data_IF_335374098553
#
_entry.id   IF_335374098553
#
_cell.length_a   1.000
_cell.length_b   1.000
_cell.length_c   1.000
_cell.angle_alpha   90.00
_cell.angle_beta   90.00
_cell.angle_gamma   90.00
#
_symmetry.space_group_name_H-M   'P 1'
#
loop_
_entity.id
_entity.type
_entity.pdbx_description
1 polymer ?
#
# COMPACT_ATOMS: atom_id res chain seq x y z
N UNK A 1 -21.08 -78.11 -30.97
CA UNK A 1 -22.43 -77.35 -31.85
C UNK A 1 -22.02 -76.14 -30.72
N UNK A 2 -21.45 -75.16 -31.57
CA UNK A 2 -22.18 -73.97 -32.06
C UNK A 2 -23.08 -73.40 -31.72
N UNK A 3 -22.52 -72.05 -30.93
CA UNK A 3 -23.05 -70.82 -31.63
C UNK A 3 -21.83 -69.44 -30.67
N UNK A 4 -21.98 -68.92 -32.09
CA UNK A 4 -20.73 -67.82 -32.30
C UNK A 4 -21.68 -66.61 -31.94
N UNK A 5 -20.50 -65.48 -31.67
CA UNK A 5 -20.75 -63.75 -31.52
C UNK A 5 -21.98 -63.30 -31.05
N UNK A 6 -22.00 -62.12 -30.74
CA UNK A 6 -22.06 -60.58 -31.23
C UNK A 6 -21.92 -59.48 -30.26
N UNK A 7 -21.10 -58.80 -30.10
CA UNK A 7 -20.75 -57.62 -29.82
C UNK A 7 -21.30 -56.51 -28.70
N UNK A 8 -20.34 -55.59 -28.31
CA UNK A 8 -20.81 -54.08 -27.57
C UNK A 8 -21.42 -53.95 -26.30
N UNK A 9 -21.22 -52.97 -25.76
CA UNK A 9 -20.98 -51.82 -25.25
C UNK A 9 -20.00 -51.83 -23.87
N UNK A 10 -18.86 -51.55 -23.57
CA UNK A 10 -18.32 -50.98 -22.90
C UNK A 10 -18.53 -49.57 -22.22
N UNK A 11 -19.85 -49.23 -21.71
CA UNK A 11 -19.80 -47.66 -21.73
C UNK A 11 -18.88 -47.61 -20.18
N UNK A 12 -17.72 -47.30 -20.54
CA UNK A 12 -17.00 -46.42 -19.16
C UNK A 12 -17.69 -45.37 -18.91
N UNK A 13 -18.92 -45.19 -18.10
CA UNK A 13 -19.23 -44.07 -17.97
C UNK A 13 -18.12 -42.90 -17.21
N UNK A 14 -16.85 -43.18 -17.82
CA UNK A 14 -16.04 -41.61 -17.24
C UNK A 14 -17.11 -40.74 -16.91
N UNK A 15 -17.79 -40.60 -16.20
CA UNK A 15 -18.71 -39.26 -15.70
C UNK A 15 -16.80 -38.85 -15.14
N UNK A 16 -16.09 -37.62 -15.99
CA UNK A 16 -15.69 -36.50 -15.54
C UNK A 16 -16.55 -36.06 -14.57
N UNK A 17 -16.35 -36.12 -13.30
CA UNK A 17 -16.61 -35.42 -11.90
C UNK A 17 -16.05 -34.26 -12.43
N UNK A 18 -16.21 -33.43 -12.94
CA UNK A 18 -15.90 -31.73 -12.85
C UNK A 18 -16.30 -31.65 -11.77
N UNK A 19 -15.35 -32.00 -10.54
CA UNK A 19 -15.60 -30.48 -9.58
C UNK A 19 -14.91 -29.51 -9.98
N UNK A 20 -16.58 -28.69 -10.38
CA UNK A 20 -16.37 -27.21 -10.27
C UNK A 20 -15.19 -27.00 -8.46
N UNK A 21 -14.15 -26.45 -8.29
CA UNK A 21 -13.24 -26.38 -7.46
C UNK A 21 -14.18 -25.00 -6.58
N UNK A 22 -15.09 -25.42 -5.83
CA UNK A 22 -15.88 -24.11 -5.18
C UNK A 22 -14.48 -23.61 -4.08
N UNK A 23 -14.29 -22.68 -5.09
CA UNK A 23 -12.87 -21.94 -4.77
C UNK A 23 -13.61 -20.71 -4.07
N UNK A 24 -13.32 -20.72 -2.35
CA UNK A 24 -13.89 -19.54 -1.69
C UNK A 24 -13.78 -18.15 -2.45
N UNK A 25 -14.56 -17.23 -2.27
CA UNK A 25 -14.29 -15.54 -2.85
C UNK A 25 -14.14 -15.10 -1.64
N UNK A 26 -13.14 -13.78 -1.23
CA UNK A 26 -12.46 -13.17 -0.53
C UNK A 26 -12.72 -11.53 -0.64
N UNK A 27 -12.65 -10.99 -0.17
CA UNK A 27 -12.61 -9.26 0.07
C UNK A 27 -11.57 -8.70 0.31
N UNK A 28 -10.71 -8.13 -0.03
CA UNK A 28 -9.97 -7.27 0.02
C UNK A 28 -10.20 -5.49 0.30
N UNK A 29 -10.67 -5.08 1.64
CA UNK A 29 -11.10 -3.75 1.76
C UNK A 29 -10.36 -2.92 2.54
N UNK A 30 -10.53 -1.07 2.49
CA UNK A 30 -9.67 -0.81 3.03
C UNK A 30 -9.86 0.90 3.26
N UNK A 31 -9.50 1.40 3.64
CA UNK A 31 -9.44 2.79 3.94
C UNK A 31 -8.11 3.48 4.21
N UNK A 32 -7.95 4.87 3.41
CA UNK A 32 -6.36 5.77 3.56
C UNK A 32 -6.89 6.77 4.26
N UNK A 33 -6.67 6.74 5.49
CA UNK A 33 -6.64 7.62 6.61
C UNK A 33 -5.66 8.66 7.06
N UNK A 34 -5.49 10.06 7.28
CA UNK A 34 -4.70 10.82 7.92
C UNK A 34 -4.48 9.92 9.45
N UNK A 35 -3.03 10.63 9.67
CA UNK A 35 -2.65 10.33 11.30
C UNK A 35 -4.36 11.06 12.69
N UNK A 36 -4.77 11.59 11.74
CA UNK A 36 -6.53 12.25 13.00
C UNK A 36 -7.51 11.55 12.06
N UNK A 37 -7.10 10.43 11.69
CA UNK A 37 -8.48 9.82 11.08
C UNK A 37 -9.34 10.14 9.93
N UNK A 38 -8.90 11.21 9.44
CA UNK A 38 -9.70 12.00 8.11
C UNK A 38 -9.44 11.05 6.75
N UNK A 39 -10.32 11.16 6.17
CA UNK A 39 -10.00 10.51 4.59
C UNK A 39 -9.10 11.62 3.91
N UNK A 40 -8.26 10.47 3.40
CA UNK A 40 -7.47 11.42 2.46
C UNK A 40 -7.43 10.82 1.21
N UNK A 41 -7.58 12.41 0.62
CA UNK A 41 -8.15 12.88 -0.85
C UNK A 41 -6.78 12.31 -1.74
N UNK A 42 -7.08 12.31 -3.29
CA UNK A 42 -6.39 12.47 -4.17
C UNK A 42 -5.31 11.22 -4.07
N UNK A 43 -5.82 10.00 -4.54
CA UNK A 43 -5.11 7.91 -3.75
C UNK A 43 -5.94 7.75 -5.13
N UNK A 44 -4.64 6.97 -5.68
CA UNK A 44 -4.99 5.68 -6.12
C UNK A 44 -4.18 4.50 -5.80
N UNK A 45 -5.67 3.38 -5.52
CA UNK A 45 -5.28 2.19 -4.76
C UNK A 45 -4.92 0.86 -5.94
N UNK A 46 -4.44 0.25 -6.37
CA UNK A 46 -3.96 -0.92 -7.24
C UNK A 46 -4.02 -2.16 -6.64
N UNK A 47 -4.68 -3.08 -6.90
CA UNK A 47 -4.94 -4.32 -6.90
C UNK A 47 -4.00 -5.15 -7.75
N UNK A 48 -2.94 -5.70 -7.32
CA UNK A 48 -2.10 -6.41 -8.00
C UNK A 48 -1.89 -8.19 -8.00
N UNK A 49 -1.80 -8.96 -8.89
CA UNK A 49 -1.69 -10.33 -8.51
C UNK A 49 -0.59 -10.36 -9.51
N UNK A 50 0.86 -10.74 -8.48
CA UNK A 50 2.36 -10.71 -8.80
C UNK A 50 2.55 -9.15 -9.29
N UNK A 51 3.07 -8.56 -10.36
CA UNK A 51 3.65 -7.73 -11.32
C UNK A 51 2.14 -6.93 -11.57
N UNK A 52 1.74 -7.66 -11.89
CA UNK A 52 0.08 -7.36 -13.25
C UNK A 52 -0.57 -6.34 -12.35
N UNK A 53 -0.96 -5.09 -12.07
CA UNK A 53 -2.10 -4.69 -12.19
C UNK A 53 -3.39 -5.32 -12.68
N UNK A 54 -4.34 -5.98 -11.78
CA UNK A 54 -5.76 -6.12 -12.33
C UNK A 54 -6.46 -5.32 -11.91
N UNK A 55 -7.13 -4.71 -10.89
CA UNK A 55 -8.11 -3.69 -10.97
C UNK A 55 -7.55 -2.31 -9.93
N UNK A 56 -8.28 -1.57 -9.66
CA UNK A 56 -7.96 -0.27 -9.10
C UNK A 56 -9.27 0.13 -8.29
N UNK A 57 -9.35 1.39 -7.65
CA UNK A 57 -10.06 2.08 -6.90
C UNK A 57 -9.48 3.35 -6.69
N UNK A 58 -10.11 4.58 -6.37
CA UNK A 58 -9.84 5.97 -6.20
C UNK A 58 -10.51 6.80 -4.91
N UNK A 59 -9.94 7.16 -4.94
CA UNK A 59 -10.16 7.65 -3.28
C UNK A 59 -9.91 7.19 -2.27
N UNK A 60 -10.62 7.65 -0.79
CA UNK A 60 -10.19 7.08 0.29
C UNK A 60 -10.50 5.68 1.54
N UNK A 61 -11.28 5.34 0.45
CA UNK A 61 -12.18 3.95 0.77
C UNK A 61 -11.88 3.17 -0.62
N UNK A 62 -11.47 1.70 -0.71
CA UNK A 62 -11.61 0.65 -1.39
C UNK A 62 -11.93 -0.61 -0.98
N UNK A 63 -12.65 -1.30 -2.45
CA UNK A 63 -13.10 -2.72 -2.18
C UNK A 63 -12.86 -3.46 -2.86
N UNK A 64 -11.69 -4.40 -3.10
CA UNK A 64 -12.13 -5.31 -4.01
C UNK A 64 -12.35 -6.61 -3.65
N UNK A 65 -13.23 -6.86 -4.26
CA UNK A 65 -14.61 -8.52 -4.38
C UNK A 65 -13.74 -9.30 -5.33
N UNK A 66 -14.64 -10.77 -4.78
CA UNK A 66 -14.28 -11.53 -5.50
C UNK A 66 -13.33 -12.50 -6.20
N UNK A 67 -12.09 -12.44 -5.20
CA UNK A 67 -10.34 -12.61 -4.90
C UNK A 67 -10.84 -14.09 -5.00
N UNK A 68 -9.52 -14.82 -5.55
CA UNK A 68 -9.47 -16.04 -5.68
C UNK A 68 -8.86 -16.74 -3.77
N UNK A 69 -9.47 -17.54 -3.43
CA UNK A 69 -8.67 -18.12 -2.60
C UNK A 69 -7.65 -18.86 -2.68
N UNK A 70 -6.64 -18.73 -1.55
CA UNK A 70 -4.96 -19.09 -1.72
C UNK A 70 -4.17 -18.79 -2.76
N UNK A 71 -4.76 -17.37 -3.50
CA UNK A 71 -4.02 -16.28 -4.20
C UNK A 71 -3.50 -15.51 -3.33
N UNK A 72 -1.93 -14.93 -3.85
CA UNK A 72 -1.37 -13.62 -2.86
C UNK A 72 -1.80 -12.78 -3.89
N UNK A 73 -2.03 -11.33 -3.12
CA UNK A 73 -2.38 -10.02 -3.86
C UNK A 73 -1.39 -9.06 -3.12
N UNK A 74 -1.34 -8.28 -3.87
CA UNK A 74 -0.79 -6.79 -3.17
C UNK A 74 -1.46 -6.11 -3.76
N UNK A 75 -1.78 -4.95 -2.45
CA UNK A 75 -2.77 -3.62 -2.46
C UNK A 75 -1.44 -2.77 -2.85
N UNK A 76 -1.56 -1.99 -3.55
CA UNK A 76 -0.42 -0.59 -3.92
C UNK A 76 -1.15 0.79 -3.43
N UNK A 77 -1.40 1.32 -2.58
CA UNK A 77 -1.75 2.78 -2.31
C UNK A 77 -0.66 4.00 -3.43
N UNK A 78 -1.36 4.68 -3.96
CA UNK A 78 -0.21 5.81 -4.36
C UNK A 78 -0.87 6.85 -4.68
N UNK A 79 -0.78 7.94 -4.02
CA UNK A 79 -1.13 9.43 -4.24
C UNK A 79 -0.54 10.50 -5.32
N UNK A 80 -1.52 10.39 -5.75
CA UNK A 80 -1.77 11.60 -7.19
C UNK A 80 -1.78 13.14 -7.25
N UNK A 81 -1.46 13.98 -6.39
CA UNK A 81 -1.32 14.96 -6.27
C UNK A 81 0.28 15.58 -7.49
N UNK A 82 -0.17 16.25 -7.91
CA UNK A 82 1.17 16.90 -8.64
C UNK A 82 2.47 17.47 -7.83
N UNK A 83 2.00 18.32 -6.73
CA UNK A 83 3.06 19.46 -5.96
C UNK A 83 3.37 18.52 -5.17
N UNK A 84 4.99 18.07 -5.18
CA UNK A 84 5.62 17.27 -4.12
C UNK A 84 6.12 18.05 -3.74
N UNK A 85 6.50 19.58 -3.65
CA UNK A 85 6.44 20.36 -2.13
C UNK A 85 5.34 20.86 -1.33
N UNK A 86 4.28 20.59 -1.78
CA UNK A 86 2.87 20.59 -0.71
C UNK A 86 3.42 20.35 0.58
N UNK A 87 3.47 20.98 1.49
CA UNK A 87 3.53 21.21 2.77
C UNK A 87 4.85 21.39 3.12
N UNK A 88 5.51 21.46 2.48
CA UNK A 88 7.38 21.30 2.70
C UNK A 88 7.58 22.44 2.73
N UNK A 89 8.08 22.88 4.04
CA UNK A 89 8.67 24.58 4.45
C UNK A 89 10.14 24.79 4.80
N UNK A 90 10.40 25.82 4.67
CA UNK A 90 11.42 26.06 5.53
C UNK A 90 11.63 25.78 7.23
N UNK A 91 10.32 25.93 7.39
CA UNK A 91 10.25 25.58 9.30
C UNK A 91 10.15 23.92 9.48
N UNK A 92 9.90 23.07 8.19
CA UNK A 92 10.51 21.42 9.02
C UNK A 92 11.49 21.14 8.78
N UNK A 93 12.38 22.05 7.63
CA UNK A 93 14.23 22.13 7.77
C UNK A 93 14.27 22.54 9.27
N UNK A 94 13.85 23.32 10.01
CA UNK A 94 14.24 23.79 11.01
C UNK A 94 14.33 22.52 12.22
N UNK A 95 12.90 22.06 12.27
CA UNK A 95 12.71 21.18 13.43
C UNK A 95 13.31 19.95 12.73
N UNK A 96 13.81 19.21 11.54
CA UNK A 96 14.55 18.36 11.54
C UNK A 96 15.81 18.52 12.24
N UNK A 97 16.21 20.26 12.09
CA UNK A 97 17.56 20.41 12.30
C UNK A 97 17.81 20.48 13.80
N UNK A 98 16.58 20.85 14.68
CA UNK A 98 16.66 20.56 16.16
C UNK A 98 16.36 19.12 16.42
N UNK A 99 16.08 18.46 15.63
CA UNK A 99 16.12 17.02 16.24
C UNK A 99 17.36 16.68 15.71
N UNK A 100 17.79 16.33 14.98
CA UNK A 100 19.46 16.16 14.96
C UNK A 100 20.09 16.75 15.97
N UNK A 101 20.16 17.71 16.56
CA UNK A 101 20.77 18.31 17.78
C UNK A 101 20.31 18.42 19.03
N UNK A 102 19.10 17.26 19.56
CA UNK A 102 18.33 16.68 20.12
C UNK A 102 17.61 17.70 21.02
N UNK A 103 17.28 18.53 20.54
CA UNK A 103 16.39 19.66 20.84
C UNK A 103 15.14 19.59 20.93
N UNK A 104 14.49 19.12 19.88
CA UNK A 104 13.31 18.52 19.47
C UNK A 104 13.29 16.99 19.43
N UNK A 105 12.55 16.19 19.99
CA UNK A 105 12.22 14.81 19.96
C UNK A 105 11.31 14.54 18.90
N UNK A 106 11.12 13.84 17.85
CA UNK A 106 10.22 13.39 17.41
C UNK A 106 9.64 12.28 17.38
N UNK A 107 8.23 12.39 17.03
CA UNK A 107 7.41 11.01 17.31
C UNK A 107 7.50 10.17 16.01
N UNK A 108 6.77 9.05 15.92
CA UNK A 108 7.08 8.17 15.36
C UNK A 108 6.73 9.02 13.45
N UNK A 109 5.74 9.54 13.67
CA UNK A 109 5.58 10.45 12.00
C UNK A 109 6.40 11.05 11.17
N UNK A 110 6.75 11.89 12.28
CA UNK A 110 7.85 12.64 12.14
C UNK A 110 9.23 12.22 12.04
N UNK A 111 9.47 11.44 12.56
CA UNK A 111 10.56 10.25 12.07
C UNK A 111 10.58 9.98 10.38
N UNK A 112 9.68 9.13 10.65
CA UNK A 112 9.32 8.91 8.79
C UNK A 112 9.08 10.29 7.82
N UNK A 113 8.60 11.62 8.37
CA UNK A 113 8.51 12.32 7.39
C UNK A 113 9.81 13.21 7.59
N UNK A 114 10.88 12.98 8.46
CA UNK A 114 12.03 13.63 8.27
C UNK A 114 12.58 12.64 7.57
N UNK A 115 13.09 11.35 7.60
CA UNK A 115 13.48 10.77 6.93
C UNK A 115 13.33 10.30 5.34
N UNK A 116 13.93 11.22 4.44
CA UNK A 116 13.24 11.24 2.99
C UNK A 116 13.74 11.10 2.41
N UNK A 117 15.02 10.00 2.07
CA UNK A 117 15.78 9.40 1.30
C UNK A 117 15.16 7.80 1.58
N UNK A 118 14.73 7.94 2.42
CA UNK A 118 14.26 6.31 3.07
C UNK A 118 14.99 5.36 3.80
N UNK A 119 16.03 5.79 4.00
CA UNK A 119 17.37 5.16 4.80
C UNK A 119 17.15 4.58 6.25
N UNK A 120 16.19 5.10 7.17
CA UNK A 120 15.97 4.48 8.34
C UNK A 120 17.29 5.75 9.00
N UNK A 121 17.67 6.63 9.06
CA UNK A 121 18.66 7.29 9.74
C UNK A 121 17.95 9.00 9.22
N UNK A 122 17.99 9.43 10.04
CA UNK A 122 17.56 11.07 10.49
C UNK A 122 18.75 12.10 10.35
N UNK A 123 19.45 12.35 9.66
CA UNK A 123 20.47 12.94 9.18
C UNK A 123 20.55 14.35 8.28
N UNK A 124 22.23 14.64 8.21
CA UNK A 124 22.02 16.30 7.39
C UNK A 124 21.92 15.74 5.69
N UNK A 125 22.14 14.99 5.31
CA UNK A 125 21.38 14.24 4.14
C UNK A 125 19.92 14.94 3.89
N UNK A 126 18.59 14.15 5.03
CA UNK A 126 17.67 14.58 4.57
C UNK A 126 17.73 16.45 4.48
N UNK A 127 18.52 17.04 5.32
CA UNK A 127 17.99 18.79 5.56
C UNK A 127 18.06 19.27 3.31
N UNK A 128 19.73 18.67 3.35
CA UNK A 128 19.98 18.86 1.94
C UNK A 128 18.68 18.20 0.99
N UNK A 129 17.92 17.38 1.12
CA UNK A 129 16.94 17.32 -0.12
C UNK A 129 15.80 17.69 0.76
N UNK A 130 15.25 18.28 1.46
CA UNK A 130 14.33 18.83 2.09
C UNK A 130 14.66 20.10 1.17
N UNK A 131 16.07 21.21 1.66
CA UNK A 131 16.04 22.07 0.46
C UNK A 131 16.26 22.21 -0.92
N UNK A 132 16.64 21.14 -1.51
CA UNK A 132 16.52 20.96 -2.97
C UNK A 132 15.29 20.57 -3.24
N UNK A 133 14.48 20.46 -2.46
CA UNK A 133 12.55 20.42 -2.56
C UNK A 133 12.52 21.76 -2.56
N UNK A 134 12.50 22.66 -1.84
CA UNK A 134 12.12 23.71 -1.59
C UNK A 134 12.59 24.59 -2.71
N UNK A 135 13.73 24.61 -2.97
CA UNK A 135 14.31 25.73 -4.21
C UNK A 135 14.44 25.36 -5.64
N UNK A 136 13.36 23.56 -5.77
CA UNK A 136 13.38 23.08 -7.54
C UNK A 136 11.88 23.74 -8.19
N UNK A 137 11.51 23.05 -8.81
CA UNK A 137 10.40 23.51 -9.32
C UNK A 137 9.20 22.14 -8.31
N UNK A 138 8.21 22.64 -8.13
CA UNK A 138 6.90 22.16 -7.19
C UNK A 138 6.67 20.62 -7.95
N UNK A 139 7.42 20.19 -8.63
CA UNK A 139 7.39 19.03 -9.72
C UNK A 139 7.42 17.57 -8.31
N UNK A 140 6.83 16.57 -8.44
CA UNK A 140 6.41 15.49 -7.81
C UNK A 140 8.27 15.21 -7.87
N UNK A 141 8.36 15.45 -8.94
CA UNK A 141 9.98 14.32 -9.71
C UNK A 141 10.92 15.15 -8.29
N UNK A 142 10.75 16.03 -8.02
CA UNK A 142 11.91 17.21 -7.59
C UNK A 142 11.56 17.27 -6.14
N UNK A 143 10.96 16.60 -5.27
CA UNK A 143 10.41 16.41 -4.12
C UNK A 143 10.00 15.01 -3.78
N UNK A 144 10.80 14.18 -2.63
CA UNK A 144 10.32 13.19 -2.04
C UNK A 144 8.55 13.37 -1.81
N UNK A 145 8.41 11.71 -1.93
CA UNK A 145 6.82 11.56 -2.30
C UNK A 145 6.29 11.16 -0.84
N UNK A 146 5.11 10.08 -0.96
CA UNK A 146 4.98 10.02 0.55
C UNK A 146 5.57 8.45 0.90
N UNK A 147 5.10 8.34 2.29
CA UNK A 147 5.41 6.78 2.87
C UNK A 147 4.40 6.55 3.22
N UNK A 148 3.45 4.61 3.09
CA UNK A 148 2.56 4.77 3.92
C UNK A 148 2.83 3.59 5.08
N UNK A 149 2.37 3.60 6.11
CA UNK A 149 2.40 3.11 7.47
C UNK A 149 0.78 2.23 7.07
N UNK A 150 0.92 1.29 7.74
CA UNK A 150 -0.18 0.31 8.41
C UNK A 150 0.04 -0.07 9.51
N UNK A 151 -1.37 -0.07 10.48
CA UNK A 151 -1.28 -1.33 11.54
C UNK A 151 -1.37 -2.42 11.09
N UNK A 152 -0.13 -3.40 11.39
CA UNK A 152 -0.26 -4.80 10.72
C UNK A 152 -1.45 -5.54 11.40
N UNK A 153 -2.22 -6.36 10.86
CA UNK A 153 -3.22 -7.19 11.39
C UNK A 153 -2.50 -8.11 12.60
N UNK A 154 -1.61 -8.12 12.27
CA UNK A 154 -0.53 -9.15 13.39
C UNK A 154 0.74 -8.02 14.14
N UNK A 155 0.27 -7.04 14.22
CA UNK A 155 1.38 -6.41 15.40
C UNK A 155 1.28 -5.25 16.08
N UNK A 156 1.83 -4.54 17.07
CA UNK A 156 1.94 -3.72 17.86
C UNK A 156 2.75 -2.57 17.37
N UNK A 157 3.71 -2.45 16.31
CA UNK A 157 4.64 -1.85 15.52
C UNK A 157 4.08 -1.21 14.18
N UNK A 158 4.34 0.00 14.15
CA UNK A 158 4.14 0.65 13.11
C UNK A 158 5.07 -0.25 11.77
N UNK A 159 4.61 -0.92 10.92
CA UNK A 159 5.54 -1.10 9.91
C UNK A 159 5.47 0.05 8.53
N UNK A 160 6.75 -0.02 8.34
CA UNK A 160 6.77 0.66 6.35
C UNK A 160 6.36 0.07 5.70
N UNK A 161 4.77 -0.18 5.08
CA UNK A 161 4.15 -0.85 3.88
C UNK A 161 4.89 -0.11 2.87
N UNK A 162 4.14 0.84 2.94
CA UNK A 162 4.34 1.31 1.01
C UNK A 162 3.42 0.32 0.01
N UNK A 163 2.97 -0.81 0.25
CA UNK A 163 2.01 -1.80 -0.26
C UNK A 163 1.99 -2.93 0.88
N UNK A 164 0.48 -3.34 0.75
CA UNK A 164 0.57 -4.49 2.04
C UNK A 164 0.23 -5.46 0.47
N UNK A 165 0.82 -6.93 1.27
CA UNK A 165 1.27 -8.13 0.65
C UNK A 165 0.51 -9.21 1.50
N UNK A 166 -0.18 -9.82 0.79
CA UNK A 166 -1.28 -10.88 1.49
C UNK A 166 -0.09 -12.26 0.80
N UNK A 167 0.22 -12.71 2.08
CA UNK A 167 0.70 -14.47 1.49
C UNK A 167 0.05 -15.65 0.54
N UNK A 168 -1.47 -15.56 1.39
CA UNK A 168 -2.30 -16.02 0.28
C UNK A 168 -3.69 -16.20 1.16
N UNK A 169 -4.63 -15.81 0.04
CA UNK A 169 -6.02 -15.50 0.51
C UNK A 169 -6.49 -15.87 1.07
N UNK A 170 -7.03 -16.59 2.76
CA UNK A 170 -8.07 -17.59 3.30
C UNK A 170 -9.11 -16.94 4.29
N UNK A 171 -9.14 -15.60 3.95
CA UNK A 171 -10.42 -14.50 4.52
C UNK A 171 -10.62 -13.43 4.00
N UNK A 172 -11.47 -12.85 4.54
CA UNK A 172 -11.69 -11.22 4.29
C UNK A 172 -10.22 -10.13 4.97
N UNK A 173 -10.04 -9.33 4.42
CA UNK A 173 -8.95 -8.50 4.90
C UNK A 173 -9.08 -6.85 4.90
N UNK A 174 -9.12 -6.46 5.87
CA UNK A 174 -9.18 -5.13 5.97
C UNK A 174 -7.98 -4.25 6.36
N UNK A 175 -7.46 -3.50 5.79
CA UNK A 175 -6.89 -2.78 5.47
C UNK A 175 -6.74 -1.12 5.66
N UNK A 176 -5.74 -0.45 6.72
CA UNK A 176 -6.00 1.21 6.98
C UNK A 176 -4.59 1.63 6.73
N UNK A 177 -4.19 2.45 5.73
CA UNK A 177 -2.78 3.36 5.18
C UNK A 177 -2.83 4.48 5.88
N UNK A 178 -1.84 4.71 6.23
CA UNK A 178 -1.92 6.32 6.76
C UNK A 178 -0.59 6.95 5.74
N UNK A 179 -0.94 7.82 4.84
CA UNK A 179 0.01 8.26 4.21
C UNK A 179 0.81 9.79 4.91
N UNK A 180 2.42 9.30 5.31
CA UNK A 180 2.80 9.98 5.23
C UNK A 180 3.91 11.08 4.73
N UNK A 181 3.16 12.38 4.08
CA UNK A 181 4.58 13.46 3.49
C UNK A 181 5.81 13.27 3.78
N UNK A 182 6.76 13.12 2.95
CA UNK A 182 8.22 13.16 3.31
C UNK A 182 8.35 14.71 3.17
N UNK A 183 9.41 14.71 4.30
CA UNK A 183 9.67 16.54 4.39
C UNK A 183 8.71 17.61 4.80
N UNK A 184 7.51 17.10 4.74
CA UNK A 184 6.41 17.85 6.20
C UNK A 184 6.11 17.62 7.12
N UNK A 185 7.69 17.91 8.73
CA UNK A 185 7.31 17.27 9.58
C UNK A 185 6.79 18.08 10.64
N UNK A 186 5.94 19.50 10.16
CA UNK A 186 5.31 19.96 11.25
C UNK A 186 3.83 19.57 10.96
N UNK A 187 3.89 18.85 9.57
CA UNK A 187 2.28 18.48 9.44
C UNK A 187 0.82 19.71 8.50
N UNK A 188 2.04 20.25 7.65
CA UNK A 188 1.28 21.39 7.28
C UNK A 188 0.32 21.18 6.62
N UNK A 189 0.43 19.99 5.36
CA UNK A 189 -0.53 18.66 4.82
C UNK A 189 -1.25 18.30 5.64
N UNK A 190 -2.23 18.49 5.86
CA UNK A 190 -3.61 18.02 6.17
C UNK A 190 -4.45 18.00 5.01
N UNK A 191 -5.98 17.16 4.83
CA UNK A 191 -6.69 17.33 3.72
C UNK A 191 -7.18 18.49 3.45
#
# INVERSE_FOLDING_TARGET
>A
MNKLYLSLLLIGCLLSCHVDEISNKYVISGEILTQGNMAFQNVIVHLLKGDQIITSSTGSQFSFKNLEEGTAYTVLPLVTESNGRNGVSTFDMVSVRKHIEGIEPFDLYQQTAADINKDNVINQEDLELIRDCLISSPEQSACPGYRFVSKEHNGSAFNYVDQYHTNKLFADHHIVFVPIKLGDVSHTIWP
#
